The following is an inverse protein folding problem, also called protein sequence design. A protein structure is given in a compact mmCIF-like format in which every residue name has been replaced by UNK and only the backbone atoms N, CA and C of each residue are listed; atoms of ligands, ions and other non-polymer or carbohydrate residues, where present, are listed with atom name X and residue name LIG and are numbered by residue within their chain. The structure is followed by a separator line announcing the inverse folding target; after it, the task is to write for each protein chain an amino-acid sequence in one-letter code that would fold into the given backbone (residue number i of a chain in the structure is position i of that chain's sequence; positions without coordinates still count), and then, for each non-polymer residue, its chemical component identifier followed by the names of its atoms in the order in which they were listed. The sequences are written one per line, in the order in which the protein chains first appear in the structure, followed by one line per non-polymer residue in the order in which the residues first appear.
data_IF_397831159255
#
_entry.id   IF_397831159255
#
_cell.length_a   1.000
_cell.length_b   1.000
_cell.length_c   1.000
_cell.angle_alpha   90.00
_cell.angle_beta   90.00
_cell.angle_gamma   90.00
#
_symmetry.space_group_name_H-M   'P 1'
#
loop_
_entity.id
_entity.type
_entity.pdbx_description
1 polymer ?
#
# COMPACT_ATOMS: atom_id res chain seq x y z
N UNK A 1 14.86 17.51 -4.88
CA UNK A 1 13.70 17.04 -5.34
C UNK A 1 12.63 17.26 -4.32
N UNK A 2 11.44 17.91 -4.44
CA UNK A 2 10.50 18.02 -3.08
C UNK A 2 10.24 16.32 -3.35
N UNK A 3 9.85 16.28 -1.60
CA UNK A 3 9.05 14.65 -1.71
C UNK A 3 7.40 14.56 -1.75
N UNK A 4 7.10 13.48 -2.24
CA UNK A 4 5.52 13.41 -2.57
C UNK A 4 4.60 13.55 -1.08
N UNK A 5 4.79 13.17 0.16
CA UNK A 5 4.62 13.51 0.97
C UNK A 5 5.51 14.26 1.72
N UNK A 6 4.99 14.53 2.66
CA UNK A 6 5.90 15.17 4.07
C UNK A 6 6.10 14.49 5.56
N UNK A 7 7.08 14.21 6.21
CA UNK A 7 6.74 13.83 7.06
C UNK A 7 5.32 14.17 8.36
N UNK A 8 5.16 15.36 8.25
CA UNK A 8 3.74 16.06 8.95
C UNK A 8 2.65 15.11 8.35
N UNK A 9 2.59 15.16 7.29
CA UNK A 9 1.18 14.47 6.42
C UNK A 9 1.40 12.86 6.79
N UNK A 10 2.85 12.09 6.89
CA UNK A 10 2.75 11.14 7.19
C UNK A 10 2.31 10.93 8.57
N UNK A 11 2.28 11.57 9.76
CA UNK A 11 2.29 11.87 10.79
C UNK A 11 0.93 11.46 11.29
N UNK A 12 0.72 12.66 10.87
CA UNK A 12 -1.35 13.27 10.89
C UNK A 12 -1.79 12.21 10.47
N UNK A 13 -1.22 11.08 9.16
CA UNK A 13 -2.34 10.14 8.93
C UNK A 13 -2.03 8.46 9.81
N UNK A 14 -0.76 9.11 10.73
CA UNK A 14 -1.22 7.82 11.69
C UNK A 14 -0.28 6.79 11.23
N UNK A 15 0.35 6.73 10.03
CA UNK A 15 1.03 5.81 9.78
C UNK A 15 2.47 4.97 9.69
N UNK A 16 3.16 5.59 10.70
CA UNK A 16 3.63 5.19 11.84
C UNK A 16 4.06 4.53 12.41
N UNK A 17 2.80 3.72 12.80
CA UNK A 17 2.03 2.95 13.96
C UNK A 17 2.40 1.46 12.98
N UNK A 18 3.43 0.56 13.92
CA UNK A 18 3.01 -0.98 12.81
C UNK A 18 2.43 -1.65 13.92
N UNK A 19 2.87 -2.95 13.32
CA UNK A 19 2.18 -4.15 14.53
C UNK A 19 2.70 -4.06 16.01
N UNK A 20 1.78 -4.50 17.09
CA UNK A 20 2.27 -5.05 18.03
C UNK A 20 3.73 -5.99 18.26
N UNK A 21 4.32 -5.65 19.20
CA UNK A 21 5.47 -5.96 19.23
C UNK A 21 6.13 -7.68 19.49
N UNK A 22 4.59 -8.17 19.99
CA UNK A 22 4.66 -9.84 19.91
C UNK A 22 3.49 -10.55 18.41
N UNK A 23 3.53 -9.14 17.27
CA UNK A 23 3.33 -10.01 16.38
C UNK A 23 4.46 -9.32 15.27
N UNK A 24 5.49 -9.00 15.67
CA UNK A 24 6.64 -8.37 14.37
C UNK A 24 6.89 -9.45 13.28
N UNK A 25 7.61 -9.20 12.12
CA UNK A 25 8.19 -10.28 11.50
C UNK A 25 9.86 -9.56 11.35
N UNK A 26 10.27 -10.27 11.74
CA UNK A 26 12.05 -10.01 11.68
C UNK A 26 12.32 -9.41 10.36
N UNK A 27 11.51 -9.09 9.15
CA UNK A 27 11.54 -8.55 7.80
C UNK A 27 11.70 -7.40 8.07
N UNK A 28 10.90 -7.42 9.12
CA UNK A 28 10.76 -5.53 9.03
C UNK A 28 11.72 -4.84 9.68
N UNK A 29 12.76 -5.53 10.85
CA UNK A 29 13.46 -4.80 11.18
C UNK A 29 14.53 -4.07 10.69
N UNK A 30 14.88 -3.40 9.18
CA UNK A 30 15.80 -2.15 8.70
C UNK A 30 14.30 -1.43 8.73
N UNK A 31 13.06 -1.54 8.94
CA UNK A 31 11.72 0.36 8.93
C UNK A 31 11.39 0.07 9.75
N UNK A 32 12.05 -0.45 11.35
CA UNK A 32 11.64 0.08 12.81
C UNK A 32 12.37 0.66 13.05
N UNK A 33 12.03 2.08 13.27
CA UNK A 33 12.59 2.93 14.12
C UNK A 33 12.95 2.68 15.60
N UNK A 34 11.98 2.65 16.18
CA UNK A 34 11.99 2.04 17.66
C UNK A 34 10.08 1.38 17.95
N UNK A 35 10.63 1.20 19.48
CA UNK A 35 9.08 0.75 20.06
C UNK A 35 8.75 1.69 21.27
N UNK A 36 7.55 1.52 21.16
CA UNK A 36 6.59 2.58 22.44
C UNK A 36 5.45 2.10 22.53
N UNK A 37 5.27 1.47 24.31
CA UNK A 37 3.98 0.97 24.66
C UNK A 37 3.34 -0.25 23.75
N UNK A 38 4.44 -1.20 23.29
CA UNK A 38 4.31 -2.23 22.68
C UNK A 38 3.96 -2.59 21.88
N UNK A 39 3.95 -2.04 20.81
CA UNK A 39 3.87 -1.02 19.50
C UNK A 39 5.04 -0.38 18.82
N UNK A 40 5.62 -1.51 17.82
CA UNK A 40 6.59 -0.63 17.03
C UNK A 40 6.47 0.63 15.83
N UNK A 41 7.36 1.36 15.92
CA UNK A 41 6.96 3.06 15.41
C UNK A 41 8.10 2.86 13.83
N UNK A 42 7.31 2.65 12.98
CA UNK A 42 8.07 2.72 11.45
C UNK A 42 8.78 3.86 11.36
N UNK A 43 10.04 3.62 10.49
CA UNK A 43 10.92 4.74 10.49
C UNK A 43 10.53 5.54 9.33
N UNK A 44 9.90 6.63 9.83
CA UNK A 44 9.19 7.48 8.15
C UNK A 44 10.44 7.89 7.62
N UNK A 45 11.61 8.24 8.01
CA UNK A 45 12.54 8.60 6.73
C UNK A 45 12.71 7.93 5.59
N UNK A 46 12.46 6.62 6.27
CA UNK A 46 12.62 5.69 4.97
C UNK A 46 12.05 5.85 4.16
N UNK A 47 10.33 5.83 4.80
CA UNK A 47 9.23 5.48 4.11
C UNK A 47 8.86 6.18 2.97
N UNK A 48 9.57 8.03 3.39
CA UNK A 48 9.13 8.97 2.49
C UNK A 48 10.43 8.65 1.07
N UNK A 49 11.33 8.28 1.57
CA UNK A 49 12.63 8.47 0.33
C UNK A 49 11.67 6.78 -0.64
N UNK A 50 11.32 5.66 -0.18
CA UNK A 50 10.68 4.96 -1.24
C UNK A 50 9.51 5.13 -1.19
N UNK A 51 8.66 5.87 -1.07
CA UNK A 51 7.91 6.53 -1.36
C UNK A 51 8.10 6.96 -2.53
N UNK A 52 8.94 8.18 -2.55
CA UNK A 52 9.38 8.76 -4.02
C UNK A 52 9.86 7.84 -4.96
N UNK A 53 10.39 7.25 -4.84
CA UNK A 53 11.28 6.26 -5.41
C UNK A 53 10.24 5.32 -6.22
N UNK A 54 8.94 5.06 -5.36
CA UNK A 54 7.50 3.80 -5.88
C UNK A 54 6.86 5.12 -6.95
N UNK A 55 6.84 6.28 -6.30
CA UNK A 55 6.30 7.29 -7.45
C UNK A 55 6.62 7.57 -8.44
N UNK A 56 7.77 7.60 -8.49
CA UNK A 56 8.43 7.81 -9.43
C UNK A 56 8.70 6.36 -10.61
N UNK A 57 8.51 5.78 -10.14
CA UNK A 57 8.34 4.40 -10.88
C UNK A 57 6.98 4.30 -11.60
N UNK A 58 5.99 4.23 -11.02
CA UNK A 58 4.60 4.92 -11.10
C UNK A 58 4.20 5.74 -12.28
N UNK A 59 4.89 6.77 -12.03
CA UNK A 59 4.97 7.94 -13.12
C UNK A 59 5.41 7.60 -14.54
N UNK A 60 6.61 6.71 -14.29
CA UNK A 60 6.93 6.15 -15.95
C UNK A 60 6.59 5.29 -16.28
N UNK A 61 5.71 4.03 -15.56
CA UNK A 61 4.71 3.29 -16.31
C UNK A 61 3.43 3.67 -16.40
N UNK A 62 3.18 4.74 -16.11
CA UNK A 62 1.68 5.44 -16.36
C UNK A 62 2.12 6.34 -17.80
N UNK A 63 3.48 6.72 -17.62
CA UNK A 63 3.73 7.66 -19.05
C UNK A 63 4.12 6.80 -20.22
N UNK A 64 4.35 5.86 -20.43
CA UNK A 64 4.40 4.33 -21.17
C UNK A 64 3.05 3.90 -21.45
N UNK A 65 2.11 4.73 -21.01
CA UNK A 65 0.38 3.87 -21.18
C UNK A 65 0.33 2.54 -19.96
N UNK A 66 0.88 2.35 -18.98
CA UNK A 66 0.61 1.23 -18.34
C UNK A 66 -0.82 1.65 -17.74
N UNK A 67 -0.96 0.14 -17.18
CA UNK A 67 -2.31 0.01 -16.12
C UNK A 67 -2.32 -0.20 -14.93
N UNK A 68 -2.31 0.22 -13.92
CA UNK A 68 -2.54 0.04 -12.52
C UNK A 68 -3.70 -1.00 -12.07
N UNK A 69 -3.39 -1.34 -10.96
CA UNK A 69 -4.56 -2.10 -10.07
C UNK A 69 -4.01 -1.86 -8.87
N UNK A 70 -5.29 -1.08 -8.11
CA UNK A 70 -5.08 -0.35 -6.77
C UNK A 70 -5.60 -1.96 -5.28
N UNK A 71 -4.91 -2.36 -5.11
CA UNK A 71 -5.67 -3.28 -3.97
C UNK A 71 -5.06 -2.49 -2.88
N UNK A 72 -6.66 -2.83 -2.08
CA UNK A 72 -6.42 -2.21 -0.72
C UNK A 72 -7.59 -2.86 0.18
N UNK A 73 -7.59 -4.08 0.67
CA UNK A 73 -9.11 -4.74 1.38
C UNK A 73 -8.96 -4.87 2.76
N UNK A 74 -8.26 -4.00 3.29
CA UNK A 74 -9.05 -3.55 5.00
C UNK A 74 -9.46 -2.60 4.86
N UNK A 75 -10.57 -2.66 6.19
CA UNK A 75 -11.53 -1.87 6.06
C UNK A 75 -11.15 -0.18 5.95
N UNK A 76 -9.72 0.29 6.45
CA UNK A 76 -9.81 1.53 6.87
C UNK A 76 -9.22 1.89 5.53
N UNK A 77 -8.92 1.43 4.58
CA UNK A 77 -8.30 1.40 3.15
C UNK A 77 -9.36 1.47 2.21
N UNK A 78 -10.59 0.84 2.15
CA UNK A 78 -11.16 0.50 0.91
C UNK A 78 -11.95 1.93 0.50
N UNK A 79 -12.65 2.84 0.79
CA UNK A 79 -12.91 3.71 0.16
C UNK A 79 -12.37 4.98 -0.21
N UNK A 80 -11.18 4.94 0.63
CA UNK A 80 -9.84 5.36 -0.36
C UNK A 80 -9.24 5.02 -1.47
N UNK A 81 -9.62 3.98 -1.51
CA UNK A 81 -8.68 3.12 -3.20
C UNK A 81 -9.64 3.11 -4.08
N UNK A 82 -10.83 2.67 -3.77
CA UNK A 82 -12.06 2.88 -4.89
C UNK A 82 -12.11 4.44 -4.87
N UNK A 83 -12.10 5.75 -4.50
CA UNK A 83 -11.93 6.80 -4.55
C UNK A 83 -10.67 7.25 -5.49
N UNK A 84 -9.69 6.71 -4.82
CA UNK A 84 -8.26 7.47 -5.61
C UNK A 84 -8.19 6.76 -7.08
N UNK A 85 -8.47 5.75 -6.63
CA UNK A 85 -8.29 4.79 -8.09
C UNK A 85 -9.15 5.31 -9.29
N UNK A 86 -10.75 5.30 -9.18
CA UNK A 86 -12.35 6.04 -10.07
C UNK A 86 -11.30 7.71 -10.49
N UNK A 87 -10.53 8.19 -9.76
CA UNK A 87 -10.62 9.30 -9.99
C UNK A 87 -8.79 9.22 -10.71
N UNK A 88 -8.10 8.31 -10.81
CA UNK A 88 -6.73 7.99 -11.48
C UNK A 88 -7.11 7.51 -12.65
N UNK A 89 -8.98 6.79 -12.94
CA UNK A 89 -9.22 6.02 -13.79
C UNK A 89 -8.74 4.78 -14.77
N UNK A 90 -8.25 3.70 -13.01
CA UNK A 90 -7.64 2.84 -12.73
C UNK A 90 -8.54 2.16 -12.40
N UNK A 91 -8.30 0.64 -12.27
CA UNK A 91 -8.76 -0.19 -11.57
C UNK A 91 -8.38 -0.62 -10.40
N UNK A 92 -9.36 -1.19 -9.69
CA UNK A 92 -8.81 -1.64 -7.85
C UNK A 92 -9.56 -2.51 -7.68
N UNK A 93 -9.16 -3.44 -6.18
CA UNK A 93 -9.56 -4.47 -5.63
C UNK A 93 -9.66 -3.91 -4.22
N UNK A 94 -11.08 -4.07 -3.90
CA UNK A 94 -11.26 -3.25 -2.15
C UNK A 94 -12.16 -4.03 -1.74
N UNK A 95 -12.45 -5.22 -2.33
CA UNK A 95 -13.00 -6.55 -1.35
C UNK A 95 -12.05 -7.62 -0.75
N UNK A 96 -12.77 -9.06 -0.43
CA UNK A 96 -11.56 -10.10 -0.55
C UNK A 96 -10.98 -10.11 -1.72
N UNK A 97 -9.21 -10.34 -1.36
CA UNK A 97 -8.44 -10.50 -2.55
C UNK A 97 -8.47 -12.12 -2.22
N UNK A 98 -8.97 -12.88 -3.61
CA UNK A 98 -9.37 -14.14 -3.45
C UNK A 98 -7.72 -14.80 -3.78
N UNK A 99 -7.65 -15.66 -3.20
CA UNK A 99 -6.22 -16.57 -3.31
C UNK A 99 -6.04 -17.27 -4.65
N UNK A 100 -5.18 -16.65 -5.39
CA UNK A 100 -4.91 -17.28 -7.08
C UNK A 100 -5.19 -16.35 -7.89
N UNK A 101 -5.39 -15.08 -7.35
CA UNK A 101 -5.90 -14.03 -8.10
C UNK A 101 -5.13 -13.59 -9.16
N UNK A 102 -3.81 -13.75 -9.06
CA UNK A 102 -2.34 -13.19 -10.53
C UNK A 102 -2.00 -14.37 -10.90
N UNK A 103 -2.53 -15.68 -10.19
CA UNK A 103 -1.50 -16.88 -10.24
C UNK A 103 -2.08 -18.07 -10.53
N UNK A 104 -3.69 -18.03 -10.64
CA UNK A 104 -4.57 -18.72 -11.16
C UNK A 104 -5.76 -18.13 -11.33
N UNK A 105 -5.83 -17.57 -12.79
CA UNK A 105 -6.83 -16.53 -13.20
C UNK A 105 -7.89 -17.16 -13.43
N UNK A 106 -7.26 -18.01 -14.38
CA UNK A 106 -8.68 -18.73 -15.18
C UNK A 106 -9.73 -19.48 -13.94
N UNK A 107 -9.04 -20.11 -13.17
CA UNK A 107 -9.97 -20.08 -12.34
C UNK A 107 -10.87 -19.41 -11.29
N UNK A 108 -10.34 -18.79 -11.13
CA UNK A 108 -10.88 -17.18 -10.22
C UNK A 108 -12.10 -16.27 -11.28
N UNK A 109 -11.76 -16.70 -12.56
CA UNK A 109 -12.49 -15.57 -13.79
C UNK A 109 -13.83 -16.83 -13.59
N UNK A 110 -13.85 -17.91 -13.63
CA UNK A 110 -15.06 -19.11 -13.84
C UNK A 110 -15.66 -18.92 -12.45
N UNK A 111 -15.11 -18.45 -11.32
CA UNK A 111 -15.97 -18.34 -10.17
C UNK A 111 -16.68 -17.31 -10.38
N UNK A 112 -16.40 -16.27 -10.82
CA UNK A 112 -16.65 -14.60 -11.08
C UNK A 112 -17.75 -14.57 -11.52
N UNK A 113 -18.08 -15.39 -12.72
CA UNK A 113 -18.81 -15.92 -13.72
C UNK A 113 -20.06 -16.56 -13.11
N UNK A 114 -19.94 -17.11 -12.30
CA UNK A 114 -21.10 -17.72 -11.53
C UNK A 114 -21.89 -16.91 -10.73
#
# INVERSE_FOLDING_TARGET
MADVVTMKQLLEAGVHFGHQTRRWNPKMAPYIFTQRNGIYIIDLQKTIKMLDDAYNFMKAVAQDGGVFLFVGTKKQAQDSIAEEATRAGQYYVNQRWLGGTLTNWSTMQSRIKR
#
